data_IF_328385512213
#
_entry.id   IF_328385512213
#
_cell.length_a   1.000
_cell.length_b   1.000
_cell.length_c   1.000
_cell.angle_alpha   90.00
_cell.angle_beta   90.00
_cell.angle_gamma   90.00
#
_symmetry.space_group_name_H-M   'P 1'
#
loop_
_entity.id
_entity.type
_entity.pdbx_description
1 polymer ?
#
# COMPACT_ATOMS: atom_id res chain seq x y z
N UNK A 1 10.70 1.55 -29.37
CA UNK A 1 9.27 2.25 -30.02
C UNK A 1 8.92 3.39 -29.19
N UNK A 2 8.37 3.57 -27.60
CA UNK A 2 7.77 4.42 -26.96
C UNK A 2 9.19 5.40 -27.30
N UNK A 3 10.25 5.13 -26.72
CA UNK A 3 10.99 5.94 -26.45
C UNK A 3 11.82 6.47 -27.85
N UNK A 4 11.59 6.21 -29.05
CA UNK A 4 12.09 6.56 -30.31
C UNK A 4 10.54 7.78 -30.55
N UNK A 5 9.56 7.14 -30.83
CA UNK A 5 8.37 8.24 -30.65
C UNK A 5 8.23 9.32 -30.02
N UNK A 6 8.82 9.29 -28.41
CA UNK A 6 8.96 10.48 -27.37
C UNK A 6 10.23 11.03 -28.24
N UNK A 7 11.05 11.01 -28.75
CA UNK A 7 12.30 11.32 -29.48
C UNK A 7 12.02 12.42 -30.34
N UNK A 8 10.99 11.70 -31.37
CA UNK A 8 10.97 12.43 -32.50
C UNK A 8 9.87 12.91 -31.92
N UNK A 9 8.96 13.17 -31.23
CA UNK A 9 8.18 14.00 -30.92
C UNK A 9 8.36 15.61 -29.99
N UNK A 10 10.09 14.96 -29.22
CA UNK A 10 10.56 16.58 -28.78
C UNK A 10 11.84 17.00 -29.77
N UNK A 11 11.87 16.85 -31.03
CA UNK A 11 12.36 17.86 -31.82
C UNK A 11 11.57 18.62 -32.26
N UNK A 12 12.04 20.05 -32.48
CA UNK A 12 11.24 21.20 -32.62
C UNK A 12 11.17 21.33 -33.67
N UNK A 13 9.97 20.86 -34.32
CA UNK A 13 9.71 21.46 -35.18
C UNK A 13 8.10 22.07 -35.63
N UNK A 14 8.05 23.11 -34.66
CA UNK A 14 7.11 24.18 -34.48
C UNK A 14 7.22 25.00 -33.49
N UNK A 15 5.91 25.72 -33.17
CA UNK A 15 5.36 26.98 -31.80
C UNK A 15 5.50 26.26 -30.61
N UNK A 16 4.97 25.12 -31.08
CA UNK A 16 4.88 24.21 -29.83
C UNK A 16 5.10 23.05 -29.89
N UNK A 17 5.77 22.48 -28.86
CA UNK A 17 7.18 21.43 -28.97
C UNK A 17 6.36 20.16 -28.36
N UNK A 18 6.47 18.73 -29.10
CA UNK A 18 5.50 17.49 -28.51
C UNK A 18 5.48 17.61 -27.44
N UNK A 19 6.80 17.88 -26.79
CA UNK A 19 7.03 18.01 -25.30
C UNK A 19 6.04 18.93 -24.21
N UNK A 20 5.95 20.29 -25.01
CA UNK A 20 5.14 21.29 -24.38
C UNK A 20 3.31 20.19 -23.74
N UNK A 21 2.82 19.70 -25.25
CA UNK A 21 1.78 18.92 -25.33
C UNK A 21 1.72 17.73 -24.04
N UNK A 22 2.89 17.12 -24.68
CA UNK A 22 3.13 15.52 -23.66
C UNK A 22 3.28 16.26 -22.09
N UNK A 23 3.46 17.87 -21.32
CA UNK A 23 3.42 17.84 -20.46
C UNK A 23 2.57 18.83 -19.73
N UNK A 24 1.37 19.73 -20.98
CA UNK A 24 0.20 19.87 -20.53
C UNK A 24 -0.63 18.50 -20.60
N UNK A 25 -0.70 17.85 -21.38
CA UNK A 25 -1.72 16.58 -21.07
C UNK A 25 -1.35 16.23 -19.48
N UNK A 26 -0.35 15.63 -19.31
CA UNK A 26 0.28 14.81 -17.86
C UNK A 26 -0.43 15.74 -16.91
N UNK A 27 0.06 17.16 -17.03
CA UNK A 27 -0.50 18.11 -16.02
C UNK A 27 -1.92 18.32 -15.81
N UNK A 28 -2.69 18.17 -16.68
CA UNK A 28 -4.33 17.92 -16.97
C UNK A 28 -4.05 16.25 -16.02
N UNK A 29 -3.76 15.55 -15.87
CA UNK A 29 -4.04 14.20 -15.69
C UNK A 29 -3.59 14.31 -14.20
N UNK A 30 -2.60 15.04 -13.64
CA UNK A 30 -2.35 14.84 -12.42
C UNK A 30 -2.48 15.68 -11.43
N UNK A 31 -3.52 17.41 -12.36
CA UNK A 31 -4.73 17.96 -11.62
C UNK A 31 -5.85 17.36 -11.99
N UNK A 32 -6.21 16.07 -12.10
CA UNK A 32 -7.36 15.27 -12.09
C UNK A 32 -8.60 16.62 -13.23
N UNK A 33 -8.18 17.12 -14.01
CA UNK A 33 -8.63 17.65 -14.97
C UNK A 33 -8.66 16.89 -16.31
N UNK A 34 -9.02 15.91 -16.53
CA UNK A 34 -9.49 14.97 -17.55
C UNK A 34 -11.28 14.34 -17.08
N UNK A 35 -11.66 14.21 -18.77
CA UNK A 35 -12.94 13.77 -18.52
C UNK A 35 -12.79 12.36 -18.18
N UNK A 36 -14.33 12.33 -17.52
CA UNK A 36 -15.19 10.89 -17.18
C UNK A 36 -14.23 9.22 -17.61
N UNK A 37 -14.88 9.44 -19.38
CA UNK A 37 -14.28 8.76 -20.10
C UNK A 37 -12.51 8.39 -20.48
N UNK A 38 -12.18 9.86 -20.47
CA UNK A 38 -10.52 9.44 -20.32
C UNK A 38 -9.92 8.95 -19.10
N UNK A 39 -10.52 9.39 -17.92
CA UNK A 39 -10.20 8.75 -16.73
C UNK A 39 -10.24 7.23 -16.85
N UNK A 40 -11.55 6.54 -16.60
CA UNK A 40 -11.78 5.37 -17.33
C UNK A 40 -10.78 5.12 -17.87
N UNK A 41 -10.69 5.27 -19.53
CA UNK A 41 -9.31 4.45 -20.37
C UNK A 41 -8.52 5.07 -19.08
N UNK A 42 -7.82 5.93 -19.24
CA UNK A 42 -6.26 5.87 -18.29
C UNK A 42 -6.02 5.09 -17.15
N UNK A 43 -7.11 4.80 -16.59
CA UNK A 43 -6.78 3.79 -15.46
C UNK A 43 -7.09 2.19 -15.57
N UNK A 44 -8.06 1.89 -16.62
CA UNK A 44 -7.49 0.75 -17.40
C UNK A 44 -6.50 0.18 -16.91
N UNK A 45 -6.53 -1.27 -16.96
CA UNK A 45 -5.33 -2.02 -16.56
C UNK A 45 -4.93 -3.55 -17.36
N UNK A 46 -4.28 -4.03 -17.99
CA UNK A 46 -4.38 -5.64 -18.21
C UNK A 46 -3.95 -6.42 -16.61
N UNK A 47 -4.73 -7.50 -16.80
CA UNK A 47 -4.32 -8.53 -15.50
C UNK A 47 -3.45 -9.57 -16.16
N UNK A 48 -2.22 -9.83 -15.40
CA UNK A 48 -1.11 -10.39 -15.57
C UNK A 48 -1.30 -11.89 -13.87
N UNK A 49 -1.74 -13.09 -14.43
CA UNK A 49 -1.98 -14.09 -13.22
C UNK A 49 -0.36 -14.47 -13.69
N UNK A 50 0.55 -14.14 -12.22
CA UNK A 50 1.64 -14.66 -11.32
C UNK A 50 1.69 -15.59 -10.61
N UNK A 51 2.39 -16.97 -11.10
CA UNK A 51 2.35 -18.04 -10.23
C UNK A 51 3.25 -17.50 -8.73
N UNK A 52 2.74 -18.12 -7.66
CA UNK A 52 3.45 -18.11 -6.21
C UNK A 52 4.31 -19.68 -6.31
N UNK A 53 5.21 -19.73 -5.76
CA UNK A 53 5.44 -21.35 -5.71
C UNK A 53 4.55 -22.59 -4.82
N UNK A 54 3.62 -21.38 -3.79
CA UNK A 54 3.14 -22.30 -3.34
C UNK A 54 1.45 -22.82 -3.85
N UNK A 55 1.60 -22.48 -5.39
CA UNK A 55 0.30 -22.80 -6.60
C UNK A 55 -0.83 -21.89 -5.90
N UNK A 56 -0.35 -20.54 -5.47
CA UNK A 56 -1.14 -19.53 -5.19
C UNK A 56 -0.94 -18.59 -6.11
N UNK A 57 -2.23 -17.46 -6.95
CA UNK A 57 -2.06 -16.43 -7.53
C UNK A 57 -1.59 -15.26 -7.17
N UNK A 58 -0.78 -14.68 -8.18
CA UNK A 58 -1.03 -13.37 -7.76
C UNK A 58 -1.14 -12.22 -8.70
N UNK A 59 -2.62 -11.45 -8.91
CA UNK A 59 -3.11 -11.09 -10.18
C UNK A 59 -1.91 -9.59 -9.65
N UNK A 60 -1.33 -8.48 -11.03
CA UNK A 60 -1.10 -7.98 -11.25
C UNK A 60 -1.50 -6.99 -12.47
N UNK A 61 -1.73 -6.39 -12.16
CA UNK A 61 -2.71 -5.21 -12.91
C UNK A 61 -1.29 -3.85 -13.75
N UNK A 62 -0.85 -4.19 -14.41
CA UNK A 62 -0.49 -3.45 -15.59
C UNK A 62 -1.36 -2.19 -16.37
N UNK A 63 -1.11 -0.84 -15.48
CA UNK A 63 -1.84 -0.37 -15.72
C UNK A 63 -1.22 0.55 -17.30
N UNK A 64 -1.58 1.75 -17.61
CA UNK A 64 -2.03 2.50 -19.19
C UNK A 64 -0.49 3.64 -18.08
N UNK A 65 0.12 3.51 -19.59
CA UNK A 65 1.51 4.08 -19.50
C UNK A 65 1.40 5.79 -19.30
N UNK A 66 0.97 6.23 -19.19
CA UNK A 66 0.46 7.56 -19.08
C UNK A 66 0.47 8.06 -17.69
N UNK A 67 -0.86 6.99 -17.35
CA UNK A 67 -1.40 7.26 -15.83
C UNK A 67 0.17 7.21 -15.13
N UNK A 68 0.58 5.88 -15.24
CA UNK A 68 1.53 5.39 -14.29
C UNK A 68 2.95 6.24 -14.76
N UNK A 69 2.82 7.05 -15.69
CA UNK A 69 3.97 8.13 -15.58
C UNK A 69 4.21 9.51 -14.52
N UNK A 70 2.48 9.78 -14.67
CA UNK A 70 2.04 10.87 -13.84
C UNK A 70 2.01 10.58 -12.42
N UNK A 71 1.81 8.91 -12.39
CA UNK A 71 1.43 8.53 -10.95
C UNK A 71 2.91 8.76 -10.17
N UNK A 72 3.93 7.93 -10.83
CA UNK A 72 5.29 7.86 -10.49
C UNK A 72 5.78 9.42 -9.91
N UNK A 73 5.79 10.24 -10.80
CA UNK A 73 5.98 11.99 -11.20
C UNK A 73 5.15 12.53 -9.58
N UNK A 74 4.32 11.94 -9.65
CA UNK A 74 3.42 12.28 -8.34
C UNK A 74 3.94 11.86 -6.86
N UNK A 75 4.43 10.55 -6.94
CA UNK A 75 5.33 10.09 -5.84
C UNK A 75 6.78 10.43 -5.39
N UNK A 76 7.57 10.66 -6.67
CA UNK A 76 8.23 11.83 -6.47
C UNK A 76 8.19 12.58 -5.58
N UNK A 77 7.65 13.78 -6.09
CA UNK A 77 6.85 15.19 -6.02
C UNK A 77 6.65 15.56 -4.66
N UNK A 78 5.73 14.30 -3.65
CA UNK A 78 4.81 14.39 -2.90
C UNK A 78 5.73 13.52 -1.82
N UNK A 79 6.89 12.65 -2.45
CA UNK A 79 7.74 11.62 -1.51
C UNK A 79 7.96 12.15 -0.10
N UNK A 80 8.91 13.61 0.15
CA UNK A 80 8.89 14.15 1.44
C UNK A 80 7.69 14.20 2.47
N UNK A 81 6.75 14.82 1.59
CA UNK A 81 5.42 15.05 2.45
C UNK A 81 4.72 13.83 2.98
N UNK A 82 4.85 12.93 1.86
CA UNK A 82 4.59 11.34 2.35
C UNK A 82 5.18 10.44 3.36
N UNK A 83 6.48 10.87 3.39
CA UNK A 83 7.13 10.27 4.50
C UNK A 83 7.15 11.09 6.10
N UNK A 84 6.99 12.09 5.94
CA UNK A 84 6.57 12.83 6.88
C UNK A 84 4.88 12.71 7.72
N UNK A 85 4.10 12.18 6.78
CA UNK A 85 2.89 12.12 7.08
C UNK A 85 3.19 10.45 7.85
N UNK A 86 3.67 9.76 7.18
CA UNK A 86 3.80 8.32 7.62
C UNK A 86 4.50 8.01 9.05
N UNK A 87 5.70 8.97 9.26
CA UNK A 87 6.06 8.77 10.34
C UNK A 87 5.33 9.19 11.90
N UNK A 88 5.81 8.24 12.96
CA UNK A 88 6.96 7.06 12.79
C UNK A 88 6.20 5.78 12.77
N UNK A 89 5.16 5.63 12.23
CA UNK A 89 4.46 4.54 12.36
C UNK A 89 4.67 3.64 10.72
N UNK A 90 5.05 4.37 9.53
CA UNK A 90 4.85 3.23 8.55
C UNK A 90 6.00 3.77 7.65
N UNK A 91 7.31 2.89 7.56
CA UNK A 91 8.57 2.53 7.21
C UNK A 91 8.89 2.40 5.41
N UNK A 92 7.50 1.39 5.25
CA UNK A 92 7.64 0.72 4.44
C UNK A 92 7.42 1.55 2.84
N UNK A 93 6.87 3.01 3.01
CA UNK A 93 6.70 3.80 1.55
C UNK A 93 6.99 5.11 1.58
N UNK A 94 7.82 5.99 0.79
CA UNK A 94 8.12 7.54 0.48
C UNK A 94 9.72 7.58 1.64
N UNK A 95 9.93 6.53 2.66
CA UNK A 95 11.30 6.62 4.03
C UNK A 95 12.15 5.64 2.78
N UNK A 96 13.57 6.18 2.97
CA UNK A 96 14.73 5.77 2.72
C UNK A 96 15.02 4.78 3.45
N UNK A 97 15.45 3.63 3.72
CA UNK A 97 16.01 2.85 4.76
C UNK A 97 15.16 2.37 5.52
N UNK A 98 14.02 2.23 5.52
CA UNK A 98 12.57 1.72 6.04
C UNK A 98 13.00 0.37 6.89
N UNK A 99 13.20 -0.75 6.14
CA UNK A 99 13.50 -2.24 6.70
C UNK A 99 14.45 -1.73 7.54
N UNK A 100 15.62 -1.28 7.10
CA UNK A 100 16.91 -1.30 8.24
C UNK A 100 16.55 -0.58 9.25
N UNK A 101 15.48 0.35 9.47
CA UNK A 101 15.34 1.28 10.31
C UNK A 101 14.68 0.50 11.59
N UNK A 102 14.00 -0.63 10.97
CA UNK A 102 12.89 -1.59 11.71
C UNK A 102 13.72 -2.31 12.46
N UNK A 103 14.35 -3.25 11.43
CA UNK A 103 15.52 -4.50 11.91
C UNK A 103 16.57 -3.77 13.14
N UNK A 104 16.88 -2.85 12.80
CA UNK A 104 17.91 -2.10 13.73
C UNK A 104 17.47 -1.71 14.85
N UNK A 105 16.18 -0.86 14.85
CA UNK A 105 15.41 -1.07 16.00
C UNK A 105 14.86 -1.15 16.88
N UNK A 106 14.17 -2.76 16.39
CA UNK A 106 13.57 -3.84 16.68
C UNK A 106 14.80 -4.64 17.74
N UNK A 107 16.19 -5.04 17.13
CA UNK A 107 16.96 -5.76 17.88
C UNK A 107 17.54 -4.62 19.19
N UNK A 108 17.85 -3.20 18.53
CA UNK A 108 17.95 -2.48 19.95
C UNK A 108 17.28 -2.70 21.10
N UNK A 109 15.73 -2.48 20.79
CA UNK A 109 14.63 -2.36 21.63
C UNK A 109 14.62 -3.96 22.20
N UNK A 110 14.97 -4.75 21.53
CA UNK A 110 14.72 -6.41 22.18
C UNK A 110 16.15 -6.29 22.98
N UNK A 111 17.44 -6.11 22.75
CA UNK A 111 18.50 -6.09 23.42
C UNK A 111 18.38 -5.48 25.06
N UNK A 112 17.47 -4.62 25.30
CA UNK A 112 17.54 -3.80 26.27
C UNK A 112 15.77 -4.41 26.86
N UNK A 113 14.53 -4.86 26.01
CA UNK A 113 14.07 -5.94 27.10
C UNK A 113 14.17 -7.05 26.45
N UNK A 114 14.45 -7.87 26.85
CA UNK A 114 14.60 -9.46 26.24
C UNK A 114 13.32 -10.33 25.88
N UNK A 115 12.62 -9.76 26.83
CA UNK A 115 11.23 -10.56 27.60
C UNK A 115 9.99 -10.27 26.80
N UNK A 116 10.33 -9.18 25.80
CA UNK A 116 9.29 -8.27 25.16
C UNK A 116 8.37 -8.81 23.92
N UNK A 117 7.62 -9.51 23.42
CA UNK A 117 7.22 -10.13 22.23
C UNK A 117 7.24 -9.27 21.37
N UNK A 118 7.59 -10.17 20.00
CA UNK A 118 7.10 -9.09 18.50
C UNK A 118 6.17 -10.30 18.22
N UNK A 119 4.65 -10.09 17.97
CA UNK A 119 3.68 -10.10 16.98
C UNK A 119 3.86 -9.25 15.70
N UNK A 120 4.23 -10.62 14.56
CA UNK A 120 3.88 -9.80 13.34
C UNK A 120 2.12 -10.22 12.79
N UNK A 121 1.97 -9.48 12.22
CA UNK A 121 0.09 -9.51 11.68
C UNK A 121 0.18 -9.48 10.16
N UNK A 122 -0.30 -10.27 9.74
CA UNK A 122 -0.51 -10.81 8.48
C UNK A 122 -2.14 -10.19 7.76
N UNK A 123 -1.85 -9.77 6.81
CA UNK A 123 -2.94 -9.15 6.42
C UNK A 123 -4.16 -10.06 5.19
N UNK A 124 -5.02 -10.87 4.90
CA UNK A 124 -5.40 -11.32 4.06
C UNK A 124 -5.93 -10.55 2.28
N UNK A 125 -4.73 -10.74 1.65
CA UNK A 125 -4.95 -9.74 0.62
C UNK A 125 -5.22 -8.51 0.12
N UNK A 126 -4.53 -8.18 1.66
CA UNK A 126 -4.81 -7.06 1.96
C UNK A 126 -5.13 -5.32 0.56
N UNK A 127 -3.98 -5.56 -0.31
CA UNK A 127 -3.83 -4.56 -1.88
C UNK A 127 -5.67 -4.47 -1.98
N UNK A 128 -6.24 -5.82 -2.01
CA UNK A 128 -7.01 -5.86 -2.84
C UNK A 128 -8.81 -5.42 -2.20
N UNK A 129 -8.86 -5.11 -0.83
CA UNK A 129 -9.51 -5.06 -0.32
C UNK A 129 -9.98 -3.69 0.79
N UNK A 130 -8.94 -3.22 0.86
CA UNK A 130 -8.90 -1.99 1.60
C UNK A 130 -9.77 -0.93 1.09
N UNK A 131 -10.30 -0.49 2.32
CA UNK A 131 -11.58 0.92 2.01
C UNK A 131 -11.08 1.94 1.16
N UNK A 132 -11.59 2.28 0.03
CA UNK A 132 -11.50 3.48 -0.57
C UNK A 132 -12.41 4.66 0.08
N UNK A 133 -13.45 3.87 0.29
CA UNK A 133 -14.13 5.20 1.70
C UNK A 133 -12.90 5.59 2.86
N UNK A 134 -12.18 4.37 3.54
CA UNK A 134 -11.11 5.03 4.60
C UNK A 134 -9.93 5.39 3.28
N UNK A 135 -9.41 4.98 2.55
CA UNK A 135 -8.13 5.80 1.99
C UNK A 135 -8.66 7.63 1.40
N UNK A 136 -10.39 7.75 1.09
CA UNK A 136 -10.61 9.15 0.97
C UNK A 136 -10.86 9.92 2.32
N UNK A 137 -11.02 9.32 2.93
CA UNK A 137 -10.93 9.79 4.82
C UNK A 137 -9.65 10.09 4.97
N UNK A 138 -8.88 9.52 5.47
CA UNK A 138 -7.34 10.27 5.04
C UNK A 138 -6.70 11.32 4.30
N UNK A 139 -7.28 10.59 2.85
CA UNK A 139 -6.43 11.87 2.26
C UNK A 139 -7.10 13.23 2.45
N UNK A 140 -8.11 13.53 2.60
CA UNK A 140 -8.93 14.62 3.08
C UNK A 140 -8.54 14.72 4.51
N UNK A 141 -7.90 14.08 5.49
CA UNK A 141 -7.85 15.04 6.65
C UNK A 141 -6.16 15.17 7.04
N UNK A 142 -5.21 14.55 5.45
CA UNK A 142 -4.30 14.93 5.52
C UNK A 142 -4.00 16.60 5.20
N UNK A 143 -4.30 17.52 6.19
CA UNK A 143 -4.46 18.57 5.66
C UNK A 143 -2.88 19.64 5.40
N UNK A 144 -2.50 19.90 3.92
CA UNK A 144 -1.03 20.30 3.29
C UNK A 144 -0.71 19.97 2.28
N UNK A 145 0.13 19.47 1.66
CA UNK A 145 0.79 19.48 0.68
C UNK A 145 0.01 18.23 0.07
N UNK A 146 -0.26 17.04 0.88
CA UNK A 146 -1.13 16.17 0.02
C UNK A 146 -2.55 16.13 -0.53
N UNK A 147 -2.84 17.08 0.14
CA UNK A 147 -4.33 17.98 -0.04
C UNK A 147 -4.32 18.00 -2.16
N UNK A 148 -2.86 18.32 -2.36
CA UNK A 148 -2.61 18.22 -3.94
C UNK A 148 -2.84 17.14 -4.91
N UNK A 149 -2.59 16.01 -4.16
CA UNK A 149 -2.77 14.42 -4.82
C UNK A 149 -4.63 13.98 -4.68
N UNK A 150 -5.70 14.91 -4.21
CA UNK A 150 -6.90 14.69 -3.73
C UNK A 150 -7.60 14.09 -5.37
N UNK A 151 -7.14 15.38 -6.66
CA UNK A 151 -7.83 15.44 -7.83
C UNK A 151 -7.62 14.50 -8.70
N UNK A 152 -6.22 13.67 -8.33
CA UNK A 152 -5.75 12.85 -9.32
C UNK A 152 -6.43 11.63 -9.15
N UNK A 153 -6.07 11.31 -7.42
CA UNK A 153 -6.61 9.93 -6.49
C UNK A 153 -7.75 9.57 -6.53
N UNK A 154 -8.91 10.97 -6.54
CA UNK A 154 -10.36 11.02 -7.06
C UNK A 154 -10.61 10.41 -8.18
N UNK A 155 -9.80 10.82 -9.37
CA UNK A 155 -10.08 10.77 -11.08
C UNK A 155 -9.93 9.27 -11.42
N UNK A 156 -9.46 8.44 -10.42
CA UNK A 156 -8.68 6.91 -10.14
C UNK A 156 -8.94 5.61 -9.88
N UNK A 157 -9.84 6.58 -8.51
CA UNK A 157 -9.65 5.48 -7.52
C UNK A 157 -10.99 5.50 -7.06
N UNK A 158 -12.20 6.57 -7.15
CA UNK A 158 -13.42 7.32 -7.21
C UNK A 158 -14.05 6.57 -7.96
N UNK A 159 -13.95 5.54 -8.58
CA UNK A 159 -14.62 4.92 -10.00
C UNK A 159 -14.07 4.11 -10.39
N UNK A 160 -14.81 2.83 -10.87
CA UNK A 160 -14.31 1.97 -11.16
C UNK A 160 -13.78 1.84 -12.63
N UNK A 161 -12.19 1.43 -12.24
CA UNK A 161 -11.93 1.66 -13.63
C UNK A 161 -12.00 0.01 -14.45
N UNK A 162 -11.73 0.01 -15.85
CA UNK A 162 -11.56 -1.61 -16.35
C UNK A 162 -10.38 -2.68 -16.23
N UNK A 163 -10.74 -3.49 -15.82
CA UNK A 163 -9.22 -4.15 -15.73
C UNK A 163 -9.49 -5.23 -16.56
N UNK A 164 -8.84 -5.33 -17.56
CA UNK A 164 -8.81 -6.96 -18.61
C UNK A 164 -8.15 -7.90 -18.43
N UNK A 165 -8.62 -8.83 -18.20
CA UNK A 165 -8.17 -10.54 -18.34
C UNK A 165 -8.47 -11.01 -19.60
N UNK A 166 -7.18 -11.58 -20.57
CA UNK A 166 -6.88 -12.62 -21.50
C UNK A 166 -6.88 -13.76 -21.20
N UNK A 167 -7.55 -14.92 -21.28
CA UNK A 167 -7.45 -16.19 -21.64
C UNK A 167 -6.69 -16.79 -22.62
N UNK A 168 -5.44 -17.76 -21.98
CA UNK A 168 -4.61 -18.04 -23.03
C UNK A 168 -5.13 -19.10 -23.74
N UNK A 169 -6.49 -19.85 -23.14
CA UNK A 169 -7.13 -20.91 -24.04
C UNK A 169 -8.08 -20.77 -24.77
N UNK A 170 -8.23 -19.50 -24.93
CA UNK A 170 -9.34 -19.16 -25.68
C UNK A 170 -9.04 -17.17 -26.62
N UNK A 171 -8.44 -17.54 -27.41
CA UNK A 171 -7.73 -16.23 -27.97
C UNK A 171 -8.67 -15.16 -28.21
N UNK A 172 -10.10 -15.26 -28.06
CA UNK A 172 -10.79 -13.87 -27.99
C UNK A 172 -11.36 -13.66 -26.76
N UNK A 173 -11.29 -14.24 -25.58
CA UNK A 173 -12.27 -14.46 -24.21
C UNK A 173 -11.34 -13.36 -23.42
N UNK A 174 -12.03 -11.93 -23.71
CA UNK A 174 -11.13 -11.03 -22.27
C UNK A 174 -12.39 -10.67 -21.72
N UNK A 175 -12.41 -11.45 -20.24
CA UNK A 175 -12.83 -10.78 -18.94
C UNK A 175 -12.59 -9.47 -18.88
N UNK A 176 -14.01 -8.70 -18.10
CA UNK A 176 -14.16 -7.25 -18.01
C UNK A 176 -14.57 -7.23 -16.23
N UNK A 177 -13.12 -6.74 -15.40
CA UNK A 177 -13.62 -6.69 -13.91
C UNK A 177 -13.91 -4.92 -13.51
N UNK A 178 -14.26 -4.66 -12.71
CA UNK A 178 -14.51 -3.28 -12.07
C UNK A 178 -13.91 -3.67 -10.73
N UNK A 179 -13.39 -3.18 -10.27
CA UNK A 179 -12.98 -3.20 -8.59
C UNK A 179 -13.47 -2.23 -7.78
N UNK A 180 -14.34 -2.85 -6.63
CA UNK A 180 -15.33 -1.77 -5.49
C UNK A 180 -14.47 -1.23 -4.78
N UNK A 181 -12.95 -1.88 -4.20
CA UNK A 181 -12.29 -1.47 -3.37
C UNK A 181 -10.75 -1.72 -3.73
N UNK A 182 -9.68 -1.66 -2.76
CA UNK A 182 -8.26 -1.88 -3.14
C UNK A 182 -7.57 -0.84 -3.80
N UNK A 183 -6.44 -1.18 -4.06
CA UNK A 183 -5.36 -0.58 -4.61
C UNK A 183 -4.44 -1.54 -5.44
N UNK A 184 -3.77 -0.81 -7.01
CA UNK A 184 -3.74 -1.72 -7.88
C UNK A 184 -2.03 -1.90 -7.53
N UNK A 185 -2.08 -3.31 -7.19
CA UNK A 185 -0.30 -3.91 -7.20
C UNK A 185 0.23 -3.28 -8.52
N UNK A 186 1.45 -2.75 -7.73
CA UNK A 186 2.13 -2.59 -9.45
C UNK A 186 2.09 -0.62 -9.60
N UNK A 187 1.07 -0.27 -9.19
CA UNK A 187 0.92 1.43 -9.31
C UNK A 187 1.69 2.00 -8.54
N UNK A 188 2.15 2.50 -9.57
CA UNK A 188 3.10 4.05 -8.56
C UNK A 188 2.94 4.48 -7.32
N UNK A 189 2.02 4.74 -7.04
CA UNK A 189 1.28 4.96 -5.89
C UNK A 189 0.26 4.36 -4.98
N UNK A 190 0.17 3.33 -5.62
CA UNK A 190 -0.51 2.33 -5.44
C UNK A 190 -0.03 1.78 -3.39
N UNK A 191 1.39 1.59 -3.14
CA UNK A 191 1.22 1.11 -1.72
C UNK A 191 1.41 2.25 -0.98
N UNK A 192 1.39 3.76 -1.25
CA UNK A 192 1.40 4.65 -0.66
C UNK A 192 -0.21 5.04 -0.30
N UNK A 193 -0.85 4.90 -1.20
CA UNK A 193 -2.69 4.91 -1.00
C UNK A 193 -2.81 3.98 0.07
N UNK A 194 -2.20 2.55 -0.39
CA UNK A 194 -3.13 1.66 0.86
C UNK A 194 -2.50 1.82 2.03
N UNK A 195 -0.59 2.60 2.14
CA UNK A 195 -0.39 2.60 3.56
C UNK A 195 -1.99 4.06 4.15
N UNK A 196 -1.34 4.59 3.70
CA UNK A 196 -2.43 6.24 4.09
C UNK A 196 -4.54 5.74 3.96
N UNK A 197 -4.90 4.35 3.53
CA UNK A 197 -5.55 3.95 4.36
C UNK A 197 -6.37 3.27 5.51
N UNK A 198 -5.30 2.59 6.39
CA UNK A 198 -5.12 2.03 7.46
C UNK A 198 -4.14 2.69 8.68
N UNK A 199 -3.50 4.06 7.75
CA UNK A 199 -2.61 4.81 8.78
C UNK A 199 -3.54 5.61 9.95
N UNK A 200 -4.44 5.89 10.00
CA UNK A 200 -5.58 6.52 11.09
C UNK A 200 -5.57 4.96 11.96
N UNK A 201 -5.93 3.71 11.57
CA UNK A 201 -6.05 2.75 12.14
C UNK A 201 -4.50 2.43 13.14
N UNK A 202 -3.66 2.57 13.05
CA UNK A 202 -2.21 2.49 13.27
C UNK A 202 -2.35 3.56 14.32
N UNK A 203 -2.18 4.81 14.24
CA UNK A 203 -2.03 5.63 15.09
C UNK A 203 -3.05 5.95 16.07
N UNK A 204 -4.25 5.28 16.00
CA UNK A 204 -5.26 5.13 16.70
C UNK A 204 -4.76 4.45 18.10
N UNK A 205 -4.60 2.93 17.59
CA UNK A 205 -4.21 1.67 18.35
C UNK A 205 -2.91 2.29 19.02
N UNK A 206 -1.78 3.26 18.21
CA UNK A 206 -0.70 3.49 18.83
C UNK A 206 -0.88 4.59 20.10
N UNK A 207 -2.07 5.40 19.89
CA UNK A 207 -2.24 6.34 21.03
C UNK A 207 -3.00 5.58 22.03
N UNK A 208 -3.44 4.25 22.08
CA UNK A 208 -4.48 3.89 23.18
C UNK A 208 -3.32 2.60 23.97
N UNK A 209 -2.47 2.43 23.40
CA UNK A 209 -1.55 1.27 23.84
C UNK A 209 0.00 1.94 23.52
N UNK A 210 0.29 2.71 24.41
CA UNK A 210 1.22 3.49 24.78
C UNK A 210 2.51 2.58 24.50
N UNK A 211 2.62 1.44 25.24
CA UNK A 211 3.69 0.81 26.12
C UNK A 211 4.04 -0.83 24.43
N UNK A 212 3.12 -0.58 23.61
CA UNK A 212 3.38 -1.59 22.07
C UNK A 212 4.21 -0.25 21.37
N UNK A 213 4.96 -1.09 20.46
CA UNK A 213 5.34 -0.27 19.56
C UNK A 213 4.86 -0.49 18.29
N UNK A 214 4.80 0.25 16.91
CA UNK A 214 3.98 -0.60 15.47
C UNK A 214 4.81 -0.14 13.93
N UNK A 215 5.98 -1.06 14.19
CA UNK A 215 6.90 -0.86 13.12
C UNK A 215 5.94 -1.57 11.64
N UNK A 216 5.67 -1.08 10.91
CA UNK A 216 5.21 -1.09 10.03
C UNK A 216 5.30 -0.84 8.37
N UNK A 217 5.71 -2.15 7.62
CA UNK A 217 5.81 -2.13 6.56
C UNK A 217 4.83 -2.47 5.24
N UNK A 218 3.95 -1.48 4.84
CA UNK A 218 2.95 -1.22 4.07
C UNK A 218 2.03 -2.41 4.97
N UNK A 219 2.06 -3.41 4.49
CA UNK A 219 0.74 -4.44 5.37
C UNK A 219 1.30 -5.83 6.22
N UNK A 220 2.66 -5.67 6.27
CA UNK A 220 3.11 -6.06 7.60
C UNK A 220 3.43 -5.09 8.63
N UNK A 221 2.29 -5.41 9.31
CA UNK A 221 2.66 -4.64 10.77
C UNK A 221 2.86 -5.25 11.74
N UNK A 222 3.61 -5.27 12.91
CA UNK A 222 4.33 -5.57 13.83
C UNK A 222 4.06 -5.28 15.10
N UNK A 223 3.22 -5.55 16.53
CA UNK A 223 3.02 -5.16 17.63
C UNK A 223 4.52 -5.94 18.64
N UNK A 224 4.86 -5.00 19.08
CA UNK A 224 6.28 -4.93 19.80
C UNK A 224 6.24 -4.13 21.40
N UNK A 225 6.33 -5.52 22.14
CA UNK A 225 5.91 -4.44 23.58
C UNK A 225 5.70 -5.81 24.81
N UNK A 226 5.16 -5.56 26.03
CA UNK A 226 5.41 -6.77 27.10
C UNK A 226 4.23 -7.46 26.75
N UNK A 227 4.55 -8.93 27.09
CA UNK A 227 3.72 -10.34 27.00
C UNK A 227 2.31 -9.39 27.41
N UNK A 228 1.61 -8.51 28.33
CA UNK A 228 0.70 -8.62 28.78
C UNK A 228 -0.12 -7.41 28.02
N UNK A 229 0.49 -6.62 27.15
CA UNK A 229 -0.16 -5.45 26.59
C UNK A 229 -0.38 -6.02 24.44
N UNK A 230 0.40 -7.25 24.18
CA UNK A 230 0.14 -7.69 23.44
C UNK A 230 -0.87 -8.23 22.45
N UNK A 231 -1.58 -8.73 22.88
CA UNK A 231 -2.65 -9.88 22.40
C UNK A 231 -3.96 -8.25 23.21
N UNK A 232 -4.11 -7.68 24.11
CA UNK A 232 -5.20 -6.56 24.17
C UNK A 232 -5.26 -5.54 22.86
N UNK A 233 -3.30 -5.33 23.00
CA UNK A 233 -3.35 -4.19 21.65
C UNK A 233 -3.30 -5.01 20.10
N UNK A 234 -3.53 -6.11 19.87
CA UNK A 234 -3.71 -7.14 18.97
C UNK A 234 -5.06 -7.04 18.43
N UNK A 235 -5.95 -7.38 19.37
CA UNK A 235 -7.68 -6.89 19.38
C UNK A 235 -8.15 -5.89 19.10
N UNK A 236 -7.42 -4.50 19.72
CA UNK A 236 -7.91 -2.93 19.52
C UNK A 236 -7.41 -3.02 18.02
N UNK A 237 -5.96 -3.54 17.65
CA UNK A 237 -6.09 -3.08 15.79
C UNK A 237 -6.83 -4.14 15.23
N UNK A 238 -6.76 -5.31 15.54
CA UNK A 238 -7.94 -6.35 14.87
C UNK A 238 -8.93 -5.28 14.20
N UNK A 239 -10.19 -5.02 15.57
CA UNK A 239 -10.64 -4.17 15.26
C UNK A 239 -10.88 -3.22 14.37
N UNK A 240 -9.89 -2.31 14.45
CA UNK A 240 -9.39 -1.02 13.60
C UNK A 240 -9.64 -1.42 12.13
N UNK A 241 -8.28 -2.29 11.72
CA UNK A 241 -8.35 -3.11 10.25
C UNK A 241 -9.83 -3.30 9.72
N UNK A 242 -10.39 -4.24 10.68
CA UNK A 242 -11.74 -4.35 9.84
C UNK A 242 -12.70 -2.96 9.58
N UNK A 243 -12.31 -2.41 10.37
CA UNK A 243 -13.29 -0.80 9.48
C UNK A 243 -13.07 -0.20 8.26
N UNK A 244 -11.39 -0.57 8.43
CA UNK A 244 -11.03 -0.01 6.95
C UNK A 244 -11.07 -1.42 6.23
N UNK A 245 -11.98 -2.18 6.18
CA UNK A 245 -11.81 -3.55 5.35
C UNK A 245 -10.94 -4.58 5.33
N UNK A 246 -9.92 -3.98 6.22
CA UNK A 246 -9.00 -5.01 6.22
C UNK A 246 -9.02 -6.54 6.68
N UNK A 247 -8.56 -7.61 6.69
CA UNK A 247 -9.12 -9.08 7.19
C UNK A 247 -7.77 -9.51 7.78
N UNK A 248 -7.28 -10.05 8.98
CA UNK A 248 -6.06 -10.29 9.52
C UNK A 248 -6.25 -11.87 8.83
N UNK A 249 -4.64 -12.39 8.47
CA UNK A 249 -4.55 -14.05 8.33
C UNK A 249 -4.39 -14.66 9.78
N UNK A 250 -5.58 -15.00 10.64
CA UNK A 250 -4.66 -15.71 11.69
C UNK A 250 -3.19 -16.90 11.37
N UNK A 251 -3.54 -17.70 10.53
CA UNK A 251 -2.82 -18.72 10.03
C UNK A 251 -1.44 -18.52 10.06
N UNK A 252 -1.00 -17.19 9.77
CA UNK A 252 0.15 -16.39 9.49
C UNK A 252 0.26 -15.17 9.73
N UNK A 253 0.16 -14.80 10.94
CA UNK A 253 0.44 -14.02 12.21
C UNK A 253 1.36 -15.04 13.20
N UNK A 254 2.51 -14.38 13.15
CA UNK A 254 3.62 -15.00 13.88
C UNK A 254 4.09 -14.28 15.09
N UNK A 255 4.11 -14.92 16.31
CA UNK A 255 4.72 -14.48 17.65
C UNK A 255 5.73 -15.20 18.24
N UNK A 256 7.23 -13.89 18.34
CA UNK A 256 8.38 -14.12 18.85
C UNK A 256 8.69 -13.62 20.36
N UNK A 257 9.52 -13.97 20.63
CA UNK A 257 10.53 -13.20 22.48
C UNK A 257 12.03 -13.70 22.04
N UNK A 258 13.01 -12.84 21.99
CA UNK A 258 13.89 -13.36 22.32
C UNK A 258 14.52 -14.73 23.62
N UNK A 259 13.21 -13.91 24.75
CA UNK A 259 13.21 -15.20 26.09
C UNK A 259 12.37 -16.33 26.11
N UNK A 260 12.18 -16.29 24.40
CA UNK A 260 11.09 -17.52 24.39
C UNK A 260 9.72 -17.20 24.94
N UNK A 261 8.34 -17.08 24.11
CA UNK A 261 7.12 -16.46 24.71
C UNK A 261 6.58 -17.02 26.19
N UNK A 262 6.29 -16.13 27.10
CA UNK A 262 5.58 -16.54 28.32
C UNK A 262 4.53 -17.26 28.05
N UNK A 263 4.20 -18.35 29.09
CA UNK A 263 3.16 -18.81 29.41
C UNK A 263 1.58 -18.29 29.28
N UNK A 264 2.01 -17.54 30.27
CA UNK A 264 0.77 -16.37 30.38
C UNK A 264 0.18 -16.00 28.87
N UNK A 265 1.03 -15.85 27.73
CA UNK A 265 0.69 -15.72 26.37
C UNK A 265 -0.51 -16.18 25.69
N UNK A 266 -1.51 -16.00 26.01
CA UNK A 266 -2.70 -16.90 25.00
C UNK A 266 -3.16 -16.45 23.22
N UNK A 267 -2.36 -16.96 22.58
CA UNK A 267 -2.33 -16.77 21.43
C UNK A 267 -3.85 -17.84 20.73
N UNK A 268 -4.17 -16.64 19.40
CA UNK A 268 -4.98 -17.46 18.82
C UNK A 268 -4.91 -18.61 17.96
N UNK A 269 -5.91 -19.39 18.02
CA UNK A 269 -6.04 -20.86 17.14
C UNK A 269 -5.39 -20.26 15.84
N UNK A 270 -4.24 -20.79 15.04
CA UNK A 270 -3.86 -20.39 13.68
C UNK A 270 -2.41 -19.92 13.90
N UNK A 271 -2.12 -18.85 14.86
CA UNK A 271 -1.22 -18.16 15.05
C UNK A 271 0.49 -19.26 15.00
N UNK A 272 1.25 -19.12 14.33
CA UNK A 272 2.50 -20.17 14.39
C UNK A 272 3.82 -19.84 15.62
N UNK A 273 4.63 -20.18 15.98
CA UNK A 273 5.57 -19.95 16.49
C UNK A 273 6.47 -19.84 14.86
N UNK A 274 7.69 -19.21 15.45
CA UNK A 274 8.55 -18.73 13.99
C UNK A 274 9.26 -20.21 13.55
N UNK A 275 9.36 -20.56 12.39
CA UNK A 275 10.85 -21.96 12.50
C UNK A 275 11.83 -21.69 13.29
N UNK A 276 12.51 -22.67 13.72
CA UNK A 276 13.86 -23.03 14.57
C UNK A 276 14.87 -22.45 13.79
N UNK A 277 15.12 -21.44 13.92
CA UNK A 277 16.54 -20.98 13.38
C UNK A 277 16.25 -19.21 12.39
N UNK A 278 16.06 -18.11 13.35
CA UNK A 278 16.48 -16.65 12.90
C UNK A 278 17.56 -17.10 13.81
#
# INVERSE_FOLDING_TARGET
MVFELLRDCFTPEGPTSGFDLMFDLCTHIAQGRVFASTAYLLGASCLLALEKPSSDIRPIPVGEILYRLVARTLGFQFQEALADHFSPLQFGVAMRGGCETIIHGLRATLDLHPDWVVLQVDIQKAFNIVSWEALFCELRSAIGSLDQLFPFVRSFYARRSPLYFSHCSHEDEVSLFSPESGTRQGDPLGSSLFALAHLRALRTVASEHPLCLFPSLADDIHIVGPPEDVMPTFHTLEGHLSAVGLIVQPTKCVAWSPSGLPSSLSLPPGFSLPFEGL
#
